data_IF_528660228338
#
_entry.id   IF_528660228338
#
_cell.length_a   1.000
_cell.length_b   1.000
_cell.length_c   1.000
_cell.angle_alpha   90.00
_cell.angle_beta   90.00
_cell.angle_gamma   90.00
#
_symmetry.space_group_name_H-M   'P 1'
#
loop_
_entity.id
_entity.type
_entity.pdbx_description
1 polymer ?
#
# COMPACT_ATOMS: atom_id res chain seq x y z
N UNK A 1 13.02 3.93 18.15
CA UNK A 1 12.95 4.89 16.87
C UNK A 1 12.07 5.54 16.59
N UNK A 2 12.85 6.94 16.01
CA UNK A 2 11.86 8.21 15.74
C UNK A 2 10.32 7.63 14.66
N UNK A 3 9.73 8.39 15.26
CA UNK A 3 8.06 8.04 14.79
C UNK A 3 8.32 8.83 13.11
N UNK A 4 9.06 9.74 12.95
CA UNK A 4 9.19 10.30 11.55
C UNK A 4 9.67 9.47 10.84
N UNK A 5 10.94 8.86 10.99
CA UNK A 5 12.07 7.47 10.42
C UNK A 5 11.06 6.31 10.03
N UNK A 6 9.79 6.06 10.76
CA UNK A 6 9.34 4.79 10.89
C UNK A 6 7.89 5.45 9.44
N UNK A 7 7.27 6.85 9.59
CA UNK A 7 6.58 7.18 8.42
C UNK A 7 7.45 7.27 7.08
N UNK A 8 8.87 7.90 7.33
CA UNK A 8 9.53 8.36 6.14
C UNK A 8 9.98 6.79 5.43
N UNK A 9 10.18 5.67 6.71
CA UNK A 9 10.23 4.26 5.54
C UNK A 9 8.87 3.65 4.97
N UNK A 10 7.54 4.09 5.66
CA UNK A 10 6.15 3.16 5.43
C UNK A 10 6.04 4.04 3.67
N UNK A 11 6.40 5.30 3.90
CA UNK A 11 5.99 6.37 2.58
C UNK A 11 7.24 5.55 1.09
N UNK A 12 8.10 5.46 1.76
CA UNK A 12 8.88 4.43 0.80
C UNK A 12 8.44 3.85 0.59
N UNK A 13 8.57 2.50 1.14
CA UNK A 13 7.64 1.15 0.98
C UNK A 13 6.39 1.67 -0.05
N UNK A 14 5.37 1.86 0.48
CA UNK A 14 4.34 2.79 0.18
C UNK A 14 4.47 2.81 -1.71
N UNK A 15 5.29 4.17 -1.84
CA UNK A 15 5.78 4.64 -3.18
C UNK A 15 6.27 3.25 -4.04
N UNK A 16 7.20 1.95 -3.38
CA UNK A 16 7.46 1.13 -3.85
C UNK A 16 6.10 0.31 -4.89
N UNK A 17 4.97 0.22 -3.86
CA UNK A 17 4.55 -1.08 -3.83
C UNK A 17 3.09 -0.62 -4.88
N UNK A 18 3.39 0.69 -4.71
CA UNK A 18 2.00 1.53 -5.47
C UNK A 18 2.71 1.95 -6.84
N UNK A 19 3.93 1.77 -7.06
CA UNK A 19 4.24 2.25 -8.32
C UNK A 19 3.88 1.73 -9.79
N UNK A 20 3.92 -0.10 -9.86
CA UNK A 20 3.43 -0.63 -11.00
C UNK A 20 2.18 0.14 -10.96
N UNK A 21 1.34 0.34 -10.82
CA UNK A 21 -0.39 0.76 -10.72
C UNK A 21 -0.35 2.00 -11.55
N UNK A 22 0.70 3.15 -10.99
CA UNK A 22 1.05 4.29 -11.21
C UNK A 22 1.49 4.35 -12.89
N UNK A 23 2.25 3.27 -13.02
CA UNK A 23 3.25 3.01 -14.36
C UNK A 23 2.16 2.49 -15.30
N UNK A 24 1.49 2.17 -15.09
CA UNK A 24 0.36 1.68 -16.00
C UNK A 24 -1.08 2.00 -16.15
N UNK A 25 -0.61 3.57 -15.69
CA UNK A 25 -1.93 4.34 -16.61
C UNK A 25 -1.27 5.33 -17.79
N UNK A 26 0.07 5.15 -17.65
CA UNK A 26 0.33 5.88 -18.71
C UNK A 26 1.17 4.85 -19.72
N UNK A 27 1.35 3.88 -19.31
CA UNK A 27 1.98 2.74 -20.38
C UNK A 27 0.87 1.59 -20.41
N UNK A 28 0.46 1.62 -22.20
CA UNK A 28 -0.69 0.49 -22.42
C UNK A 28 -0.07 -0.79 -22.25
N UNK A 29 1.31 -0.96 -22.71
CA UNK A 29 1.83 -2.31 -22.59
C UNK A 29 1.96 -2.79 -20.66
N UNK A 30 2.41 -2.02 -19.89
CA UNK A 30 2.41 -2.38 -18.79
C UNK A 30 1.20 -2.64 -18.41
N UNK A 31 0.24 -1.61 -18.22
CA UNK A 31 -1.21 -2.24 -18.04
C UNK A 31 -1.69 -3.23 -18.84
N UNK A 32 -1.83 -3.72 -19.86
CA UNK A 32 -1.95 -4.94 -20.52
C UNK A 32 -1.50 -6.22 -19.92
N UNK A 33 -0.18 -6.26 -19.65
CA UNK A 33 0.73 -7.11 -18.05
C UNK A 33 0.01 -7.46 -17.27
N UNK A 34 -0.13 -6.24 -16.51
CA UNK A 34 -0.92 -6.02 -14.99
C UNK A 34 -2.17 -6.98 -15.50
N UNK A 35 -2.90 -6.55 -16.09
CA UNK A 35 -4.50 -6.74 -16.63
C UNK A 35 -4.38 -8.54 -17.01
N UNK A 36 -3.38 -8.65 -17.91
CA UNK A 36 -3.17 -10.54 -18.28
C UNK A 36 -2.62 -11.07 -17.02
N UNK A 37 -2.05 -10.83 -15.90
CA UNK A 37 -1.73 -11.48 -14.49
C UNK A 37 -3.15 -11.54 -13.62
N UNK A 38 -3.78 -10.92 -13.78
CA UNK A 38 -5.15 -10.83 -13.21
C UNK A 38 -6.32 -11.26 -13.86
N UNK A 39 -6.76 -11.64 -15.02
CA UNK A 39 -7.83 -11.34 -15.96
C UNK A 39 -7.08 -12.81 -16.51
N UNK A 40 -6.25 -13.27 -16.54
CA UNK A 40 -5.38 -13.61 -17.88
C UNK A 40 -5.39 -13.89 -19.63
N UNK A 41 -4.57 -14.41 -20.18
CA UNK A 41 -4.21 -14.41 -21.45
C UNK A 41 -4.82 -13.07 -22.13
N UNK A 42 -6.41 -13.31 -22.17
CA UNK A 42 -7.05 -12.35 -23.18
C UNK A 42 -8.19 -12.19 -22.68
N UNK A 43 -7.85 -10.89 -21.57
CA UNK A 43 -8.99 -9.85 -20.92
C UNK A 43 -9.85 -9.48 -22.07
N UNK A 44 -11.05 -9.39 -21.21
CA UNK A 44 -12.33 -9.08 -21.76
C UNK A 44 -11.72 -7.35 -22.02
N UNK A 45 -12.41 -6.49 -23.22
CA UNK A 45 -13.27 -5.19 -22.93
C UNK A 45 -13.55 -4.68 -21.36
N UNK A 46 -14.17 -5.35 -21.04
CA UNK A 46 -15.29 -4.90 -19.76
C UNK A 46 -13.92 -5.16 -18.57
N UNK A 47 -13.43 -6.33 -18.36
CA UNK A 47 -12.26 -6.94 -17.74
C UNK A 47 -11.04 -5.21 -17.83
N UNK A 48 -10.39 -4.99 -19.11
CA UNK A 48 -9.96 -3.59 -19.04
C UNK A 48 -10.34 -2.87 -18.28
N UNK A 49 -11.59 -2.09 -18.79
CA UNK A 49 -11.60 -1.12 -18.61
C UNK A 49 -11.92 -1.20 -16.85
N UNK A 50 -12.26 -2.13 -16.42
CA UNK A 50 -12.67 -2.36 -14.94
C UNK A 50 -11.12 -2.25 -14.39
N UNK A 51 -10.13 -2.72 -14.49
CA UNK A 51 -8.85 -2.67 -13.93
C UNK A 51 -8.24 -1.34 -14.50
N UNK A 52 -8.52 -0.57 -15.11
CA UNK A 52 -8.21 0.84 -16.09
C UNK A 52 -8.87 1.76 -14.29
N UNK A 53 -10.35 1.55 -14.12
CA UNK A 53 -10.96 2.08 -13.44
C UNK A 53 -10.06 2.19 -11.81
N UNK A 54 -9.97 0.70 -11.48
CA UNK A 54 -9.15 0.09 -10.49
C UNK A 54 -7.67 1.05 -10.04
N UNK A 55 -7.06 0.61 -11.34
CA UNK A 55 -5.65 1.17 -11.34
C UNK A 55 -5.43 2.76 -10.84
N UNK A 56 -6.27 3.57 -11.78
CA UNK A 56 -7.15 5.45 -11.71
C UNK A 56 -7.11 5.28 -10.26
N UNK A 57 -8.11 4.43 -9.08
CA UNK A 57 -9.03 5.09 -7.87
C UNK A 57 -7.48 4.14 -7.01
N UNK A 58 -7.27 3.56 -7.01
CA UNK A 58 -6.19 2.94 -6.15
C UNK A 58 -4.83 3.82 -6.08
N UNK A 59 -4.59 4.03 -7.22
CA UNK A 59 -3.06 5.12 -7.63
C UNK A 59 -3.58 6.63 -6.80
N UNK A 60 -4.57 6.89 -6.65
CA UNK A 60 -5.41 8.04 -6.41
C UNK A 60 -5.63 8.14 -4.51
N UNK A 61 -6.11 7.16 -4.17
CA UNK A 61 -6.38 6.47 -3.13
C UNK A 61 -4.87 6.63 -1.84
N UNK A 62 -3.97 6.12 -2.55
CA UNK A 62 -2.65 5.46 -2.09
C UNK A 62 -1.65 6.91 -1.61
N UNK A 63 -1.53 7.57 -3.25
CA UNK A 63 -1.04 8.96 -3.43
C UNK A 63 -1.75 10.09 -2.02
N UNK A 64 -3.03 10.12 -2.13
CA UNK A 64 -3.34 10.86 -0.73
C UNK A 64 -3.19 10.27 0.54
N UNK A 65 -3.08 9.14 0.54
CA UNK A 65 -2.92 8.68 2.16
C UNK A 65 -0.91 9.10 2.17
N UNK A 66 -0.52 8.94 1.24
CA UNK A 66 0.99 9.22 1.31
C UNK A 66 1.21 10.57 1.43
N UNK A 67 0.46 11.24 1.33
CA UNK A 67 0.93 13.12 1.72
C UNK A 67 0.25 13.09 2.72
N UNK A 68 -1.04 12.21 3.33
CA UNK A 68 -1.65 12.43 4.79
C UNK A 68 -0.29 12.18 5.64
N UNK A 69 0.57 11.16 5.48
CA UNK A 69 1.56 10.38 6.22
C UNK A 69 2.54 11.86 6.43
N UNK A 70 3.00 12.21 5.18
CA UNK A 70 3.88 13.51 5.02
C UNK A 70 3.32 14.58 6.25
N UNK A 71 2.22 14.77 5.86
CA UNK A 71 1.42 16.11 6.62
C UNK A 71 1.47 15.76 8.64
N UNK A 72 1.30 14.87 8.40
CA UNK A 72 1.09 14.24 10.09
C UNK A 72 2.73 14.50 10.34
N UNK A 73 4.00 14.47 9.98
CA UNK A 73 5.50 14.69 10.21
C UNK A 73 5.28 16.31 10.70
N UNK A 74 4.71 16.95 10.12
CA UNK A 74 4.41 18.15 10.90
C UNK A 74 3.92 18.52 12.85
N UNK A 75 3.61 17.18 12.67
CA UNK A 75 3.72 17.54 14.45
C UNK A 75 4.82 17.19 15.19
N UNK A 76 4.90 17.50 16.36
CA UNK A 76 6.09 17.34 16.99
C UNK A 76 5.49 17.09 18.60
N UNK A 77 3.87 16.67 19.28
CA UNK A 77 3.78 16.35 20.13
C UNK A 77 3.65 14.42 19.98
N UNK A 78 4.44 14.19 20.61
CA UNK A 78 4.95 12.82 20.69
C UNK A 78 3.64 11.79 20.90
N UNK A 79 2.32 12.20 21.77
CA UNK A 79 1.10 11.76 21.88
C UNK A 79 0.53 11.39 20.73
N UNK A 80 0.45 12.79 20.03
CA UNK A 80 -0.31 13.08 18.72
C UNK A 80 0.59 12.21 17.29
N UNK A 81 1.69 11.83 17.16
CA UNK A 81 2.72 10.92 16.58
C UNK A 81 2.01 9.55 16.97
N UNK A 82 2.53 9.09 17.72
CA UNK A 82 1.83 8.20 18.65
C UNK A 82 0.47 7.36 17.85
N UNK A 83 -0.45 8.14 18.51
CA UNK A 83 -1.71 8.31 17.31
C UNK A 83 -1.90 7.87 16.09
N UNK A 84 -1.29 8.79 15.53
CA UNK A 84 -1.53 8.93 13.92
C UNK A 84 -0.60 7.96 13.07
N UNK A 85 0.36 6.95 14.04
CA UNK A 85 0.79 5.70 13.59
C UNK A 85 0.09 4.66 14.36
N UNK A 86 -0.82 4.58 15.11
CA UNK A 86 -2.10 3.45 15.32
C UNK A 86 -2.60 3.64 14.52
N UNK A 87 -3.50 4.96 14.05
CA UNK A 87 -4.35 5.21 12.88
C UNK A 87 -3.65 4.52 11.09
N UNK A 88 -2.69 4.68 11.09
CA UNK A 88 -1.83 4.07 10.08
C UNK A 88 -1.25 2.83 9.83
N UNK A 89 -1.25 1.98 11.63
CA UNK A 89 -1.17 0.61 11.39
C UNK A 89 -2.14 -0.15 11.20
N UNK A 90 -3.69 0.27 11.94
CA UNK A 90 -5.15 0.11 11.44
C UNK A 90 -5.63 0.10 9.84
N UNK A 91 -5.19 1.21 9.23
CA UNK A 91 -5.50 1.66 7.57
C UNK A 91 -4.41 0.58 6.80
N UNK A 92 -3.32 0.57 7.01
CA UNK A 92 -2.37 -0.62 6.08
C UNK A 92 -2.77 -1.98 6.60
N UNK A 93 -3.31 -2.08 7.96
CA UNK A 93 -3.75 -3.55 7.82
C UNK A 93 -4.61 -4.11 7.47
N UNK A 94 -5.82 -3.11 7.21
CA UNK A 94 -6.80 -3.38 6.52
C UNK A 94 -6.51 -4.04 5.11
N UNK A 95 -5.56 -2.82 4.49
CA UNK A 95 -4.64 -3.21 2.86
C UNK A 95 -4.13 -4.65 3.28
N UNK A 96 -3.32 -4.75 3.96
CA UNK A 96 -2.36 -6.25 4.14
C UNK A 96 -3.01 -7.44 4.50
N UNK A 97 -4.10 -7.04 5.26
CA UNK A 97 -5.31 -8.70 4.93
C UNK A 97 -6.14 -9.24 3.89
N UNK A 98 -5.93 -8.43 2.76
CA UNK A 98 -6.09 -8.97 1.54
C UNK A 98 -5.53 -9.86 1.23
N UNK A 99 -4.04 -9.53 1.14
CA UNK A 99 -3.19 -10.27 0.80
C UNK A 99 -3.03 -11.62 2.02
N UNK A 100 -3.56 -11.29 2.91
CA UNK A 100 -3.49 -12.40 3.84
C UNK A 100 -4.41 -13.75 3.68
N UNK A 101 -5.38 -12.89 3.49
CA UNK A 101 -6.69 -13.52 3.44
C UNK A 101 -6.76 -14.21 1.45
N UNK A 102 -6.09 -14.11 0.72
CA UNK A 102 -5.92 -14.50 -0.63
C UNK A 102 -4.68 -15.64 -0.50
N UNK A 103 -3.49 -15.42 0.72
CA UNK A 103 -2.73 -16.53 1.09
C UNK A 103 -3.73 -17.60 1.75
N UNK A 104 -4.42 -17.34 2.71
CA UNK A 104 -5.23 -18.63 3.43
C UNK A 104 -6.21 -19.07 2.70
N UNK A 105 -6.60 -18.82 1.54
CA UNK A 105 -7.84 -19.15 0.50
C UNK A 105 -6.75 -19.99 -0.84
N UNK A 106 -5.54 -19.88 -0.45
CA UNK A 106 -4.84 -20.80 -1.69
C UNK A 106 -5.29 -19.93 -2.76
N UNK A 107 -5.44 -19.09 -2.73
CA UNK A 107 -6.16 -17.92 -4.12
C UNK A 107 -4.88 -18.12 -4.88
N UNK A 108 -4.79 -18.15 -6.23
CA UNK A 108 -4.24 -17.60 -7.09
C UNK A 108 -3.41 -16.39 -7.78
N UNK A 109 -4.74 -15.27 -7.30
CA UNK A 109 -4.52 -14.05 -7.11
C UNK A 109 -3.69 -13.52 -6.01
N UNK A 110 -2.88 -14.46 -5.35
CA UNK A 110 -1.96 -13.82 -4.30
C UNK A 110 -0.72 -13.12 -4.74
N UNK A 111 -0.69 -12.30 -4.24
CA UNK A 111 0.67 -10.97 -4.07
C UNK A 111 1.55 -11.56 -4.05
N UNK A 112 2.70 -11.45 -4.34
CA UNK A 112 4.17 -11.82 -4.77
C UNK A 112 4.67 -11.72 -3.02
N UNK A 113 5.14 -12.88 -2.54
CA UNK A 113 5.97 -12.95 -1.28
C UNK A 113 6.97 -11.91 -0.80
N UNK A 114 7.22 -11.02 -1.71
CA UNK A 114 8.22 -10.03 -1.51
C UNK A 114 7.01 -8.48 -1.28
N UNK A 115 5.99 -8.63 -2.13
CA UNK A 115 4.82 -7.49 -1.77
C UNK A 115 4.27 -7.74 -0.02
N UNK A 116 3.72 -8.95 0.25
CA UNK A 116 3.51 -9.29 1.39
C UNK A 116 4.21 -9.43 2.44
N UNK A 117 5.49 -9.38 2.80
CA UNK A 117 6.62 -8.97 3.43
C UNK A 117 6.55 -8.10 3.58
N UNK A 118 6.84 -6.57 2.50
CA UNK A 118 6.41 -5.54 2.54
C UNK A 118 5.55 -5.01 3.30
N UNK A 119 4.29 -5.37 2.85
CA UNK A 119 3.18 -5.02 3.94
C UNK A 119 3.32 -4.68 5.19
N UNK A 120 3.97 -6.32 5.59
CA UNK A 120 3.60 -6.68 6.92
C UNK A 120 5.36 -5.73 7.76
N UNK A 121 5.55 -5.51 7.48
CA UNK A 121 7.21 -4.40 7.65
C UNK A 121 6.62 -3.73 8.05
N UNK A 122 5.51 -2.91 7.66
CA UNK A 122 5.03 -1.67 7.57
C UNK A 122 3.81 -1.94 8.88
N UNK A 123 3.33 -2.70 9.24
CA UNK A 123 2.83 -2.59 9.93
C UNK A 123 3.14 -3.10 10.98
N UNK A 124 4.33 -3.56 11.21
CA UNK A 124 5.46 -4.05 12.33
C UNK A 124 5.70 -2.44 12.92
N UNK A 125 6.25 -2.10 11.94
CA UNK A 125 6.73 -0.55 12.32
C UNK A 125 5.67 0.40 13.11
N UNK A 126 4.80 0.76 12.48
CA UNK A 126 3.46 1.31 12.89
C UNK A 126 3.13 0.95 13.96
N UNK A 127 3.09 -0.25 14.60
CA UNK A 127 2.80 -0.49 15.37
C UNK A 127 3.45 -0.78 16.35
N UNK A 128 4.58 -0.67 16.26
CA UNK A 128 5.73 -0.23 16.77
C UNK A 128 5.93 1.57 17.18
N UNK A 129 5.98 1.76 16.58
CA UNK A 129 5.65 3.46 16.41
C UNK A 129 4.64 3.91 17.40
N UNK A 130 3.70 3.63 17.16
CA UNK A 130 2.43 3.70 18.39
C UNK A 130 2.17 3.62 19.76
N UNK A 131 3.29 2.56 19.79
CA UNK A 131 3.71 1.75 21.56
C UNK A 131 4.84 2.71 22.08
N UNK A 132 6.00 2.25 21.55
CA UNK A 132 7.14 2.70 21.48
C UNK A 132 8.40 3.67 21.06
N UNK A 133 7.01 4.54 19.96
CA UNK A 133 7.85 5.40 18.85
C UNK A 133 8.66 6.42 19.88
N UNK A 134 8.92 7.68 19.46
CA UNK A 134 9.68 8.51 20.13
C UNK A 134 9.95 9.71 18.90
N UNK A 135 9.60 11.00 19.15
CA UNK A 135 10.33 12.07 18.29
C UNK A 135 11.58 11.79 17.57
#
# INVERSE_FOLDING_TARGET
>A
MKIKTIFKIVIAISIFQIMPLIISLFSPEFRLMLATDTFGSTPSDDAMQMFENFTLVISLVFTGVIFHIIGSMSFTDESVLRRQSFLYFVFFGFVSSTDLVAVLQGSNLTAPLPVILLGLISLAFLYYGSKKGVV
#
